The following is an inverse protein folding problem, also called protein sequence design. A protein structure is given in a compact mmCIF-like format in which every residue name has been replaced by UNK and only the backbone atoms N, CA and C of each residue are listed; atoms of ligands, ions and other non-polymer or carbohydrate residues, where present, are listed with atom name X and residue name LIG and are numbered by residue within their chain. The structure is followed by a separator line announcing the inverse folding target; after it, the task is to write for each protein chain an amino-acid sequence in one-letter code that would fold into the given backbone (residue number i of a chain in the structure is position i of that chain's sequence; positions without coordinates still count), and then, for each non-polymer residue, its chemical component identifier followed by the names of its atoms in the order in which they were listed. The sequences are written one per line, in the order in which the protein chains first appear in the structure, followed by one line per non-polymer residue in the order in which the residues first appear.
data_IF_494150955737
#
_entry.id   IF_494150955737
#
_cell.length_a   1.000
_cell.length_b   1.000
_cell.length_c   1.000
_cell.angle_alpha   90.00
_cell.angle_beta   90.00
_cell.angle_gamma   90.00
#
_symmetry.space_group_name_H-M   'P 1'
#
loop_
_entity.id
_entity.type
_entity.pdbx_description
1 polymer ?
#
# COMPACT_ATOMS: atom_id res chain seq x y z
N UNK A 1 -2.45 -11.85 -12.69
CA UNK A 1 -2.58 -11.09 -11.64
C UNK A 1 -2.23 -11.46 -10.44
N UNK A 2 -1.01 -12.26 -9.95
CA UNK A 2 -1.07 -12.50 -8.36
C UNK A 2 -0.03 -12.52 -7.74
N UNK A 3 1.22 -12.55 -8.84
CA UNK A 3 2.47 -12.84 -7.78
C UNK A 3 2.68 -12.25 -6.58
N UNK A 4 2.28 -10.94 -6.62
CA UNK A 4 2.30 -10.08 -4.73
C UNK A 4 1.55 -10.87 -4.48
N UNK A 5 0.38 -11.43 -4.18
CA UNK A 5 -0.13 -11.82 -3.39
C UNK A 5 -0.25 -13.21 -3.12
N UNK A 6 0.31 -13.91 -3.86
CA UNK A 6 0.93 -15.59 -3.65
C UNK A 6 2.28 -15.08 -3.00
N UNK A 7 3.52 -14.22 -2.97
CA UNK A 7 4.89 -14.61 -2.55
C UNK A 7 4.46 -13.61 -1.36
N UNK A 8 3.64 -12.74 -1.02
CA UNK A 8 3.63 -12.31 0.22
C UNK A 8 2.40 -12.67 0.92
N UNK A 9 1.54 -13.56 0.43
CA UNK A 9 0.66 -14.43 1.57
C UNK A 9 -0.21 -13.81 2.24
N UNK A 10 -0.29 -11.78 0.82
CA UNK A 10 -1.47 -11.41 1.76
C UNK A 10 -2.74 -11.67 0.51
N UNK A 11 -4.16 -10.98 1.17
CA UNK A 11 -5.31 -11.41 0.35
C UNK A 11 -5.01 -10.34 -1.33
N UNK A 12 -5.49 -11.25 -2.56
CA UNK A 12 -5.17 -10.03 -3.36
C UNK A 12 -6.35 -8.76 -3.50
N UNK A 13 -7.60 -9.26 -2.25
CA UNK A 13 -8.17 -8.14 -2.04
C UNK A 13 -7.59 -6.59 -1.22
N UNK A 14 -6.44 -7.21 -0.49
CA UNK A 14 -6.06 -6.11 0.61
C UNK A 14 -5.36 -5.76 -0.32
N UNK A 15 -4.23 -6.30 -1.47
CA UNK A 15 -3.63 -5.55 -2.80
C UNK A 15 -4.04 -4.94 -3.65
N UNK A 16 -5.50 -5.25 -3.97
CA UNK A 16 -6.19 -4.17 -4.92
C UNK A 16 -6.73 -2.98 -4.14
N UNK A 17 -6.86 -3.21 -2.70
CA UNK A 17 -7.04 -1.85 -2.13
C UNK A 17 -6.49 -1.16 -1.98
N UNK A 18 -4.66 -1.19 -1.27
CA UNK A 18 -3.65 0.01 -1.38
C UNK A 18 -3.57 -0.15 -2.92
N UNK A 19 -3.96 -0.73 -3.34
CA UNK A 19 -3.45 -0.21 -5.01
C UNK A 19 -4.09 1.08 -5.34
N UNK A 20 -5.61 0.63 -4.79
CA UNK A 20 -6.18 1.56 -5.76
C UNK A 20 -6.52 2.98 -4.67
N UNK A 21 -6.16 2.88 -3.46
CA UNK A 21 -5.92 4.17 -2.42
C UNK A 21 -4.50 3.61 -1.36
N UNK A 22 -4.01 4.12 -1.77
CA UNK A 22 -2.68 4.74 -1.26
C UNK A 22 -2.74 4.86 0.68
N UNK A 23 -4.55 5.44 0.60
CA UNK A 23 -4.31 5.27 2.27
C UNK A 23 -5.26 4.42 3.14
N UNK A 24 -5.38 3.29 2.00
CA UNK A 24 -5.79 2.03 2.85
C UNK A 24 -5.57 1.76 4.08
N UNK A 25 -6.12 1.84 5.27
CA UNK A 25 -5.98 1.28 6.54
C UNK A 25 -5.41 -0.08 6.53
N UNK A 26 -4.03 -0.18 6.44
CA UNK A 26 -3.40 -1.58 7.06
C UNK A 26 -2.63 -1.91 8.20
N UNK A 27 -2.33 -3.31 8.41
CA UNK A 27 -1.71 -3.35 9.87
C UNK A 27 -0.09 -3.55 9.64
N UNK A 28 0.77 -3.19 10.42
CA UNK A 28 2.23 -3.17 10.53
C UNK A 28 2.79 -4.54 9.86
N UNK A 29 2.31 -5.36 9.87
CA UNK A 29 2.77 -6.83 9.49
C UNK A 29 2.43 -6.81 7.93
N UNK A 30 1.22 -6.11 7.68
CA UNK A 30 1.15 -6.52 6.32
C UNK A 30 2.18 -5.73 5.65
N UNK A 31 2.11 -4.55 6.19
CA UNK A 31 3.39 -3.44 5.63
C UNK A 31 4.73 -4.17 5.49
N UNK A 32 5.42 -4.91 6.58
CA UNK A 32 6.32 -5.68 6.46
C UNK A 32 6.27 -6.65 5.44
N UNK A 33 5.31 -7.26 5.58
CA UNK A 33 5.31 -8.52 4.89
C UNK A 33 5.61 -7.69 3.05
N UNK A 34 4.49 -6.69 2.66
CA UNK A 34 5.13 -6.31 1.09
C UNK A 34 6.43 -5.93 0.66
N UNK A 35 7.08 -5.33 1.85
CA UNK A 35 8.83 -4.52 1.92
C UNK A 35 9.23 -5.81 2.08
N UNK A 36 9.44 -6.97 2.48
CA UNK A 36 10.18 -8.51 2.51
C UNK A 36 9.88 -8.72 1.15
N UNK A 37 8.43 -8.99 0.36
CA UNK A 37 8.84 -9.35 -0.51
C UNK A 37 8.90 -8.36 -2.10
N UNK A 38 9.48 -7.32 -1.79
CA UNK A 38 9.57 -6.13 -2.33
C UNK A 38 10.89 -6.03 -2.62
N UNK A 39 11.57 -6.55 -1.23
CA UNK A 39 13.06 -6.35 -1.00
C UNK A 39 13.49 -5.26 -1.22
N UNK A 40 12.66 -4.31 -0.55
CA UNK A 40 13.08 -2.65 -0.10
C UNK A 40 12.76 -2.45 1.52
N UNK A 41 13.44 -0.97 2.19
CA UNK A 41 12.81 -0.96 3.73
C UNK A 41 11.68 -0.75 3.56
N UNK A 42 10.79 -1.01 4.80
CA UNK A 42 9.71 -0.37 4.81
C UNK A 42 9.19 1.22 4.37
N UNK A 43 10.44 1.72 5.00
CA UNK A 43 10.44 3.14 4.94
C UNK A 43 10.58 3.72 3.20
N UNK A 44 10.67 2.99 2.63
CA UNK A 44 10.50 3.00 1.06
C UNK A 44 8.99 2.80 0.45
N UNK A 45 8.46 2.27 1.26
CA UNK A 45 6.68 2.42 1.37
C UNK A 45 5.75 3.22 2.20
N UNK A 46 5.84 4.01 2.89
CA UNK A 46 6.07 4.97 3.51
C UNK A 46 6.04 6.74 2.73
N UNK A 47 5.39 7.37 2.62
CA UNK A 47 5.72 8.72 2.56
C UNK A 47 4.53 9.90 3.65
N UNK A 48 5.95 10.55 3.78
CA UNK A 48 5.03 11.68 4.83
C UNK A 48 4.89 12.75 3.60
N UNK A 49 3.12 12.45 3.77
CA UNK A 49 2.56 13.55 2.87
C UNK A 49 1.55 14.97 3.41
N UNK A 50 1.90 15.41 3.22
CA UNK A 50 1.06 16.87 3.56
C UNK A 50 -0.52 16.37 3.54
N UNK A 51 -1.50 17.28 4.43
CA UNK A 51 -2.42 16.89 4.58
C UNK A 51 -3.52 17.37 2.96
N UNK A 52 -2.81 18.49 2.46
CA UNK A 52 -3.43 18.69 1.33
C UNK A 52 -3.13 18.19 0.08
N UNK A 53 -1.94 17.85 0.09
CA UNK A 53 -1.79 16.30 -0.90
C UNK A 53 -2.25 15.31 -0.57
N UNK A 54 -2.54 14.80 0.57
CA UNK A 54 -3.72 13.36 1.44
C UNK A 54 -5.00 13.86 0.05
N UNK A 55 -5.44 15.03 0.64
CA UNK A 55 -6.95 15.72 0.05
C UNK A 55 -6.80 15.74 -1.51
N UNK A 56 -6.11 15.75 -2.11
CA UNK A 56 -6.03 15.94 -3.84
C UNK A 56 -5.89 15.04 -3.83
N UNK A 57 -5.38 13.62 -3.40
CA UNK A 57 -5.43 12.15 -3.96
C UNK A 57 -6.22 11.41 -3.73
N UNK A 58 -6.73 12.07 -2.87
CA UNK A 58 -8.40 11.40 -2.77
C UNK A 58 -9.32 11.95 -2.78
N UNK A 59 -9.27 13.16 -3.76
CA UNK A 59 -10.12 14.16 -4.52
C UNK A 59 -10.09 14.04 -5.46
N UNK A 60 -9.26 13.53 -6.19
CA UNK A 60 -8.92 13.57 -7.79
C UNK A 60 -9.82 12.37 -8.49
N UNK A 61 -10.98 11.78 -7.73
CA UNK A 61 -11.79 10.71 -8.37
C UNK A 61 -13.26 11.89 -8.52
N UNK A 62 -13.08 13.20 -9.56
CA UNK A 62 -14.00 14.10 -9.84
C UNK A 62 -13.81 13.43 -11.28
#
# INVERSE_FOLDING_TARGET
MNKLSQRSEISYNIIRAIFHNPYHVIRTDTLDRLAKVLEVPVTELIEDVSEEQRKRELGQSV
#
